data_IF_471330255608
#
_entry.id   IF_471330255608
#
_cell.length_a   1.000
_cell.length_b   1.000
_cell.length_c   1.000
_cell.angle_alpha   90.00
_cell.angle_beta   90.00
_cell.angle_gamma   90.00
#
_symmetry.space_group_name_H-M   'P 1'
#
loop_
_entity.id
_entity.type
_entity.pdbx_description
1 polymer ?
2 non-polymer ?
3 non-polymer ?
4 water ?
#
# COMPACT_ATOMS: atom_id res chain seq x y z
N UNK A 1 -18.24 -4.55 -2.12
CA UNK A 1 -17.28 -4.27 -3.18
C UNK A 1 -17.38 -2.88 -3.81
N UNK A 2 -16.20 -2.35 -4.15
CA UNK A 2 -16.04 -0.97 -4.58
C UNK A 2 -15.25 -0.94 -5.88
N UNK A 3 -15.42 0.10 -6.72
CA UNK A 3 -14.64 0.15 -7.95
C UNK A 3 -13.44 1.09 -7.79
N UNK A 4 -12.25 0.60 -8.09
CA UNK A 4 -11.08 1.45 -7.96
C UNK A 4 -11.03 2.44 -9.12
N UNK A 5 -10.34 3.59 -8.98
CA UNK A 5 -9.67 3.99 -7.74
C UNK A 5 -10.60 4.40 -6.62
N UNK A 6 -10.15 4.17 -5.37
CA UNK A 6 -10.95 4.44 -4.20
C UNK A 6 -10.09 5.22 -3.21
N UNK A 7 -10.68 6.23 -2.58
CA UNK A 7 -10.01 6.95 -1.52
C UNK A 7 -10.71 6.65 -0.19
N UNK A 8 -9.93 6.10 0.76
CA UNK A 8 -10.34 5.87 2.12
C UNK A 8 -9.91 7.07 2.97
N UNK A 9 -10.84 7.87 3.55
CA UNK A 9 -10.43 8.93 4.45
C UNK A 9 -9.78 8.35 5.70
N UNK A 10 -8.76 9.05 6.20
CA UNK A 10 -8.11 8.75 7.46
C UNK A 10 -8.21 10.02 8.29
N UNK A 11 -9.36 10.27 8.94
CA UNK A 11 -9.57 11.58 9.57
C UNK A 11 -8.66 11.84 10.77
N UNK A 12 -7.95 12.93 10.75
CA UNK A 12 -6.98 13.19 11.80
C UNK A 12 -5.69 12.41 11.57
N UNK A 13 -5.58 11.77 10.41
CA UNK A 13 -4.36 11.04 10.07
C UNK A 13 -4.27 9.70 10.79
N UNK A 14 -3.06 9.15 10.75
CA UNK A 14 -2.81 7.83 11.32
C UNK A 14 -2.13 8.00 12.67
N UNK A 15 -2.08 6.91 13.44
CA UNK A 15 -1.53 6.91 14.78
C UNK A 15 -1.01 5.50 15.04
N UNK A 16 0.04 5.31 15.88
CA UNK A 16 0.45 3.95 16.22
C UNK A 16 -0.68 3.10 16.78
N UNK A 17 -0.70 1.85 16.34
CA UNK A 17 -1.67 0.80 16.67
C UNK A 17 -2.87 0.80 15.73
N UNK A 18 -2.88 1.72 14.75
CA UNK A 18 -3.90 1.69 13.70
C UNK A 18 -3.53 0.63 12.68
N UNK A 19 -4.51 -0.24 12.43
CA UNK A 19 -4.37 -1.36 11.50
C UNK A 19 -5.34 -1.17 10.36
N UNK A 20 -4.79 -0.99 9.16
CA UNK A 20 -5.59 -0.77 7.97
C UNK A 20 -5.63 -2.08 7.20
N UNK A 21 -6.83 -2.55 6.89
CA UNK A 21 -7.01 -3.82 6.18
C UNK A 21 -7.68 -3.57 4.82
N UNK A 22 -7.03 -4.02 3.74
CA UNK A 22 -7.52 -3.90 2.38
C UNK A 22 -7.73 -5.33 1.88
N UNK A 23 -8.97 -5.63 1.50
CA UNK A 23 -9.34 -6.94 0.98
C UNK A 23 -9.75 -6.76 -0.47
N UNK A 24 -9.26 -7.65 -1.31
CA UNK A 24 -9.72 -7.67 -2.68
C UNK A 24 -9.24 -8.91 -3.42
N UNK A 25 -9.36 -8.84 -4.73
CA UNK A 25 -8.88 -9.92 -5.60
C UNK A 25 -8.03 -9.30 -6.71
N UNK A 26 -6.86 -9.88 -6.98
CA UNK A 26 -6.02 -9.40 -8.07
C UNK A 26 -6.68 -9.79 -9.38
N UNK A 27 -6.74 -8.87 -10.34
CA UNK A 27 -7.30 -9.18 -11.64
C UNK A 27 -6.42 -10.23 -12.35
N UNK A 28 -6.97 -11.06 -13.26
CA UNK A 28 -6.16 -12.09 -13.90
C UNK A 28 -4.93 -11.65 -14.69
N UNK A 29 -4.96 -10.49 -15.37
CA UNK A 29 -3.79 -10.11 -16.15
C UNK A 29 -3.02 -8.95 -15.50
N UNK A 30 -2.90 -8.96 -14.16
CA UNK A 30 -2.54 -7.73 -13.48
C UNK A 30 -1.15 -7.25 -13.86
N UNK A 31 -0.97 -5.91 -13.88
CA UNK A 31 0.32 -5.28 -14.08
C UNK A 31 0.83 -4.59 -12.81
N UNK A 32 -0.08 -3.93 -12.09
CA UNK A 32 0.34 -3.12 -10.95
C UNK A 32 -0.81 -2.95 -9.97
N UNK A 33 -0.41 -2.68 -8.72
CA UNK A 33 -1.29 -2.27 -7.64
C UNK A 33 -0.61 -1.09 -6.94
N UNK A 34 -1.38 -0.14 -6.42
CA UNK A 34 -0.79 0.92 -5.60
C UNK A 34 -1.69 1.29 -4.43
N UNK A 35 -1.02 1.42 -3.28
CA UNK A 35 -1.57 2.11 -2.12
C UNK A 35 -0.79 3.40 -1.93
N UNK A 36 -1.52 4.50 -1.73
CA UNK A 36 -0.90 5.81 -1.53
C UNK A 36 -1.43 6.49 -0.26
N UNK A 37 -0.61 6.47 0.80
CA UNK A 37 -0.95 7.19 2.02
C UNK A 37 -0.51 8.64 1.81
N UNK A 38 -1.49 9.55 1.78
CA UNK A 38 -1.24 10.93 1.36
C UNK A 38 -1.31 11.90 2.54
N UNK A 39 -0.40 12.88 2.52
CA UNK A 39 -0.47 14.09 3.32
C UNK A 39 -0.61 15.25 2.33
N UNK A 40 -1.86 15.66 2.07
CA UNK A 40 -2.10 16.60 1.00
C UNK A 40 -1.63 16.03 -0.33
N UNK A 41 -0.77 16.77 -1.07
CA UNK A 41 -0.22 16.26 -2.33
C UNK A 41 0.96 15.32 -2.10
N UNK A 42 1.56 15.34 -0.90
CA UNK A 42 2.67 14.44 -0.63
C UNK A 42 2.16 13.00 -0.45
N UNK A 43 2.98 12.04 -0.87
CA UNK A 43 2.70 10.63 -0.62
C UNK A 43 3.69 10.16 0.43
N UNK A 44 3.18 10.01 1.68
CA UNK A 44 4.03 9.56 2.77
C UNK A 44 4.53 8.14 2.51
N UNK A 45 3.64 7.30 1.98
CA UNK A 45 3.96 5.90 1.77
C UNK A 45 3.20 5.37 0.56
N UNK A 46 3.99 5.09 -0.48
CA UNK A 46 3.54 4.46 -1.72
C UNK A 46 3.99 3.01 -1.67
N UNK A 47 3.04 2.09 -1.77
CA UNK A 47 3.29 0.66 -1.78
C UNK A 47 2.83 0.14 -3.14
N UNK A 48 3.76 -0.34 -3.94
CA UNK A 48 3.51 -0.56 -5.37
C UNK A 48 4.02 -1.92 -5.87
N UNK A 49 3.21 -3.00 -5.70
CA UNK A 49 3.46 -4.26 -6.41
C UNK A 49 3.46 -4.06 -7.93
N UNK A 50 4.56 -4.48 -8.54
CA UNK A 50 4.71 -4.52 -9.98
C UNK A 50 4.85 -5.98 -10.40
N UNK A 51 3.96 -6.40 -11.29
CA UNK A 51 3.91 -7.79 -11.74
C UNK A 51 4.84 -8.08 -12.92
N UNK A 52 5.27 -7.03 -13.64
CA UNK A 52 6.15 -7.24 -14.77
C UNK A 52 7.03 -6.03 -15.00
N UNK A 53 7.98 -5.86 -14.11
CA UNK A 53 9.03 -4.89 -14.30
C UNK A 53 10.25 -5.67 -14.78
N UNK A 54 10.59 -5.48 -16.06
CA UNK A 54 11.68 -6.24 -16.65
C UNK A 54 11.47 -7.75 -16.46
N UNK A 55 10.24 -8.18 -16.72
CA UNK A 55 9.84 -9.58 -16.59
C UNK A 55 10.09 -10.21 -15.21
N UNK A 56 10.04 -9.36 -14.17
CA UNK A 56 10.17 -9.78 -12.79
C UNK A 56 8.98 -9.24 -12.01
N UNK A 57 8.75 -9.81 -10.84
CA UNK A 57 7.77 -9.25 -9.91
C UNK A 57 8.57 -8.62 -8.77
N UNK A 58 8.18 -7.40 -8.37
CA UNK A 58 8.88 -6.65 -7.35
C UNK A 58 7.88 -5.77 -6.62
N UNK A 59 8.13 -5.51 -5.33
CA UNK A 59 7.42 -4.49 -4.58
C UNK A 59 8.31 -3.24 -4.51
N UNK A 60 7.79 -2.10 -4.99
CA UNK A 60 8.48 -0.82 -4.86
C UNK A 60 7.75 0.03 -3.83
N UNK A 61 8.50 0.54 -2.85
CA UNK A 61 7.97 1.52 -1.91
C UNK A 61 8.72 2.83 -2.04
N UNK A 62 8.01 3.95 -1.84
CA UNK A 62 8.64 5.27 -1.91
C UNK A 62 7.75 6.29 -1.22
N UNK A 63 8.30 7.53 -1.24
CA UNK A 63 7.64 8.75 -0.76
C UNK A 63 7.78 9.85 -1.83
N UNK A 64 6.69 10.60 -2.03
CA UNK A 64 6.69 11.73 -2.94
C UNK A 64 6.55 13.01 -2.12
N UNK A 65 7.54 13.90 -2.27
CA UNK A 65 7.58 15.17 -1.55
C UNK A 65 7.68 16.30 -2.60
N UNK A 66 6.77 17.26 -2.53
CA UNK A 66 6.81 18.40 -3.45
C UNK A 66 6.79 17.91 -4.90
N UNK A 67 6.01 16.85 -5.12
CA UNK A 67 5.77 16.24 -6.42
C UNK A 67 6.98 15.48 -6.96
N UNK A 68 8.01 15.25 -6.13
CA UNK A 68 9.19 14.48 -6.53
C UNK A 68 9.29 13.15 -5.77
N UNK A 69 9.49 12.07 -6.53
CA UNK A 69 9.74 10.78 -5.89
C UNK A 69 11.14 10.73 -5.27
N UNK A 70 11.26 10.03 -4.13
CA UNK A 70 12.52 9.89 -3.42
C UNK A 70 13.20 8.58 -3.78
N UNK A 71 13.97 8.08 -2.82
CA UNK A 71 14.70 6.83 -2.94
C UNK A 71 13.78 5.62 -2.80
N UNK A 72 13.76 4.75 -3.84
CA UNK A 72 12.98 3.53 -3.75
C UNK A 72 13.58 2.51 -2.78
N UNK A 73 12.68 1.85 -2.07
CA UNK A 73 13.00 0.63 -1.33
C UNK A 73 12.27 -0.52 -1.99
N UNK A 74 13.05 -1.53 -2.39
CA UNK A 74 12.52 -2.62 -3.18
C UNK A 74 12.62 -3.95 -2.43
N UNK A 75 11.65 -4.85 -2.66
CA UNK A 75 11.56 -6.20 -2.09
C UNK A 75 11.22 -7.14 -3.24
N UNK A 76 11.92 -8.29 -3.36
CA UNK A 76 11.56 -9.29 -4.36
C UNK A 76 10.56 -10.31 -3.84
N UNK A 77 10.45 -10.45 -2.51
CA UNK A 77 9.39 -11.29 -1.97
C UNK A 77 8.07 -10.69 -2.44
N UNK A 78 7.25 -11.54 -3.07
CA UNK A 78 6.12 -11.04 -3.82
C UNK A 78 4.94 -11.95 -3.54
N UNK A 79 4.09 -11.65 -2.55
CA UNK A 79 3.02 -12.55 -2.13
C UNK A 79 1.70 -12.56 -2.90
N UNK A 80 1.61 -11.73 -3.95
CA UNK A 80 0.44 -11.62 -4.76
C UNK A 80 0.49 -12.56 -5.97
N UNK A 81 -0.69 -12.99 -6.37
CA UNK A 81 -0.84 -13.80 -7.55
C UNK A 81 -2.03 -13.28 -8.33
N UNK A 82 -1.85 -13.16 -9.64
CA UNK A 82 -2.96 -12.84 -10.54
C UNK A 82 -4.16 -13.75 -10.26
N UNK A 83 -5.35 -13.15 -10.19
CA UNK A 83 -6.59 -13.89 -10.05
C UNK A 83 -6.95 -14.27 -8.62
N UNK A 84 -6.05 -14.03 -7.64
CA UNK A 84 -6.26 -14.57 -6.30
C UNK A 84 -6.69 -13.50 -5.30
N UNK A 85 -7.56 -13.88 -4.35
CA UNK A 85 -7.93 -13.02 -3.22
C UNK A 85 -6.75 -12.71 -2.32
N UNK A 86 -6.65 -11.43 -1.89
CA UNK A 86 -5.59 -11.00 -1.00
C UNK A 86 -6.15 -10.20 0.16
N UNK A 87 -5.27 -10.06 1.15
CA UNK A 87 -5.51 -9.16 2.27
C UNK A 87 -4.18 -8.45 2.52
N UNK A 88 -4.20 -7.12 2.35
CA UNK A 88 -3.06 -6.29 2.75
C UNK A 88 -3.40 -5.65 4.08
N UNK A 89 -2.50 -5.80 5.06
CA UNK A 89 -2.65 -5.12 6.33
C UNK A 89 -1.45 -4.23 6.57
N UNK A 90 -1.77 -2.96 6.81
CA UNK A 90 -0.78 -1.93 7.11
C UNK A 90 -0.96 -1.50 8.56
N UNK A 91 0.04 -1.85 9.38
CA UNK A 91 0.06 -1.55 10.81
C UNK A 91 0.95 -0.33 10.99
N UNK A 92 0.38 0.72 11.55
CA UNK A 92 1.15 1.92 11.84
C UNK A 92 1.86 1.74 13.18
N UNK A 93 3.18 1.83 13.16
CA UNK A 93 3.97 1.82 14.38
C UNK A 93 4.67 3.16 14.56
N UNK A 94 5.28 3.43 15.74
CA UNK A 94 5.83 4.76 15.98
C UNK A 94 6.86 5.20 14.96
N UNK A 95 7.66 4.27 14.44
CA UNK A 95 8.75 4.61 13.54
C UNK A 95 8.58 4.06 12.11
N UNK A 96 7.61 3.20 11.84
CA UNK A 96 7.46 2.65 10.52
C UNK A 96 6.02 2.23 10.28
N UNK A 97 5.72 2.05 8.99
CA UNK A 97 4.61 1.22 8.57
C UNK A 97 5.09 -0.22 8.41
N UNK A 98 4.31 -1.18 8.94
CA UNK A 98 4.57 -2.60 8.79
C UNK A 98 3.49 -3.16 7.89
N UNK A 99 3.88 -3.92 6.89
CA UNK A 99 2.96 -4.52 5.95
C UNK A 99 3.03 -6.04 6.04
N UNK A 100 1.84 -6.62 6.15
CA UNK A 100 1.67 -8.07 6.08
C UNK A 100 0.65 -8.33 4.96
N UNK A 101 0.88 -9.39 4.20
CA UNK A 101 -0.04 -9.83 3.16
C UNK A 101 -0.46 -11.27 3.46
N UNK A 102 -1.76 -11.51 3.46
CA UNK A 102 -2.29 -12.84 3.70
C UNK A 102 -1.67 -13.39 4.98
N UNK A 103 -1.62 -12.56 6.01
CA UNK A 103 -1.18 -12.94 7.35
C UNK A 103 0.29 -13.31 7.45
N UNK A 104 1.11 -12.90 6.49
CA UNK A 104 2.54 -13.11 6.54
C UNK A 104 3.23 -11.75 6.44
N UNK A 105 4.17 -11.48 7.34
CA UNK A 105 4.94 -10.26 7.32
C UNK A 105 5.64 -10.10 5.96
N UNK A 106 5.58 -8.87 5.37
CA UNK A 106 6.25 -8.61 4.12
C UNK A 106 7.40 -7.62 4.28
N UNK A 107 7.13 -6.43 4.85
CA UNK A 107 8.14 -5.39 4.89
C UNK A 107 7.81 -4.36 5.95
N UNK A 108 8.83 -3.56 6.28
CA UNK A 108 8.63 -2.34 7.06
C UNK A 108 9.17 -1.17 6.25
N UNK A 109 8.57 0.01 6.47
CA UNK A 109 8.94 1.23 5.77
C UNK A 109 9.03 2.36 6.80
N UNK A 110 10.24 2.83 7.08
CA UNK A 110 10.45 3.90 8.04
C UNK A 110 9.74 5.20 7.66
N UNK A 111 9.16 5.87 8.65
CA UNK A 111 8.46 7.14 8.39
C UNK A 111 9.45 8.19 7.90
N UNK A 112 9.26 8.67 6.67
CA UNK A 112 9.95 9.84 6.08
C UNK A 112 9.13 11.09 6.37
N UNK A 113 7.82 11.01 6.15
CA UNK A 113 6.88 12.05 6.58
C UNK A 113 6.57 11.85 8.06
N UNK A 114 6.88 12.86 8.86
CA UNK A 114 6.84 12.73 10.31
C UNK A 114 5.46 13.08 10.85
N UNK A 115 4.68 13.88 10.12
CA UNK A 115 3.39 14.34 10.62
C UNK A 115 2.31 13.29 10.39
N UNK A 116 2.32 12.19 11.19
CA UNK A 116 1.35 11.09 11.01
C UNK A 116 -0.09 11.60 11.07
N UNK A 117 -0.37 12.58 11.92
CA UNK A 117 -1.73 13.05 12.08
C UNK A 117 -2.22 13.93 10.93
N UNK A 118 -1.41 14.06 9.87
CA UNK A 118 -1.76 14.80 8.65
C UNK A 118 -1.83 13.88 7.44
N UNK A 119 -1.58 12.57 7.67
CA UNK A 119 -1.67 11.58 6.59
C UNK A 119 -3.13 11.12 6.52
N UNK A 120 -3.97 11.88 5.82
CA UNK A 120 -5.40 11.85 6.04
C UNK A 120 -6.19 11.21 4.91
N UNK A 121 -5.49 10.58 3.96
CA UNK A 121 -6.18 9.84 2.91
C UNK A 121 -5.34 8.65 2.45
N UNK A 122 -6.03 7.55 2.17
CA UNK A 122 -5.41 6.40 1.52
C UNK A 122 -6.05 6.14 0.16
N UNK A 123 -5.26 6.33 -0.87
CA UNK A 123 -5.70 5.98 -2.22
C UNK A 123 -5.36 4.53 -2.54
N UNK A 124 -6.32 3.83 -3.14
CA UNK A 124 -6.15 2.43 -3.56
C UNK A 124 -6.45 2.37 -5.06
N UNK A 125 -5.50 1.87 -5.84
CA UNK A 125 -5.64 1.84 -7.28
C UNK A 125 -4.94 0.62 -7.88
N UNK A 126 -5.23 0.42 -9.15
CA UNK A 126 -4.55 -0.60 -9.92
C UNK A 126 -5.46 -1.79 -10.22
N UNK A 127 -4.79 -2.91 -10.51
CA UNK A 127 -5.43 -4.03 -11.19
C UNK A 127 -6.03 -4.99 -10.17
N UNK A 128 -7.04 -4.51 -9.47
CA UNK A 128 -7.74 -5.26 -8.45
C UNK A 128 -9.24 -5.05 -8.54
N UNK A 129 -9.97 -6.02 -7.99
CA UNK A 129 -11.35 -5.88 -7.58
C UNK A 129 -11.31 -5.63 -6.07
N UNK A 130 -11.75 -4.48 -5.60
CA UNK A 130 -11.68 -4.11 -4.19
C UNK A 130 -12.94 -4.56 -3.47
N UNK A 131 -12.76 -5.38 -2.41
CA UNK A 131 -13.86 -5.86 -1.59
C UNK A 131 -14.14 -4.91 -0.42
N UNK A 132 -13.08 -4.53 0.30
CA UNK A 132 -13.29 -3.60 1.39
C UNK A 132 -11.99 -2.94 1.80
N UNK A 133 -12.15 -1.77 2.45
CA UNK A 133 -11.02 -1.04 2.98
C UNK A 133 -11.48 -0.43 4.31
N UNK A 134 -10.81 -0.77 5.40
CA UNK A 134 -11.25 -0.32 6.72
C UNK A 134 -10.05 -0.30 7.66
N UNK A 135 -10.27 0.19 8.88
CA UNK A 135 -9.23 0.18 9.87
C UNK A 135 -9.82 0.02 11.26
N UNK A 136 -8.93 -0.38 12.17
CA UNK A 136 -9.27 -0.48 13.57
C UNK A 136 -8.03 -0.20 14.39
N UNK A 137 -8.20 -0.01 15.70
CA UNK A 137 -7.05 0.11 16.60
C UNK A 137 -6.79 -1.23 17.29
N UNK A 138 -5.53 -1.70 17.30
CA UNK A 138 -5.21 -2.95 17.95
C UNK A 138 -4.91 -2.74 19.45
X LIG B 1 11.48 7.39 -10.01
X LIG B 1 9.97 8.59 -10.95
X LIG B 1 14.00 7.70 -10.14
X LIG B 1 9.44 7.36 -10.69
X LIG B 1 8.00 7.03 -11.03
X LIG B 1 7.59 5.55 -10.86
X LIG B 1 6.07 5.30 -11.04
X LIG B 1 1.87 5.03 -10.29
X LIG B 1 -1.63 4.28 -11.22
X LIG B 1 -0.75 2.35 -10.13
X LIG B 1 3.15 4.61 -10.11
X LIG B 1 7.88 4.96 -7.21
X LIG B 1 5.84 5.29 -8.56
X LIG B 1 10.38 6.65 -10.05
X LIG B 1 12.75 7.25 -7.92
X LIG B 1 12.80 7.06 -9.42
X LIG B 1 13.51 5.72 -9.73
X LIG B 1 14.58 6.40 -10.41
X LIG B 1 11.24 8.59 -10.54
X LIG B 1 5.31 5.87 -9.87
X LIG B 1 3.88 5.71 -10.03
X LIG B 1 3.09 6.81 -10.08
X LIG B 1 1.87 6.40 -10.24
X LIG B 1 0.63 4.27 -10.44
X LIG B 1 -0.44 4.90 -11.07
X LIG B 1 -1.80 3.02 -10.77
X LIG B 1 -3.30 2.34 -11.09
X LIG B 1 -0.86 1.06 -9.66
X LIG B 1 0.44 2.99 -9.98
X LIG B 1 1.46 2.37 -9.39
X LIG B 1 5.58 5.92 -12.22
X LIG B 1 5.84 5.18 -13.40
X LIG B 1 8.01 5.02 -9.56
X LIG B 1 7.32 5.59 -8.44
X LIG B 1 9.28 5.34 -7.03
X LIG B 1 5.55 3.91 -8.48
X LIG B 1 13.75 8.24 -11.05
X LIG B 1 14.65 8.31 -9.50
X LIG B 1 7.83 7.31 -12.07
X LIG B 1 7.36 7.68 -10.44
X LIG B 1 8.12 4.97 -11.60
X LIG B 1 5.87 4.23 -11.10
X LIG B 1 -2.44 4.78 -11.72
X LIG B 1 3.59 3.64 -10.10
X LIG B 1 7.84 3.87 -7.29
X LIG B 1 7.32 5.27 -6.34
X LIG B 1 5.32 5.78 -7.73
X LIG B 1 10.37 5.63 -9.68
X LIG B 1 11.76 7.60 -7.60
X LIG B 1 13.47 8.01 -7.60
X LIG B 1 12.96 6.33 -7.36
X LIG B 1 12.95 5.06 -10.41
X LIG B 1 13.87 5.15 -8.87
X LIG B 1 5.45 6.96 -9.86
X LIG B 1 -0.35 5.92 -11.44
X LIG B 1 5.41 5.71 -14.25
X LIG B 1 5.38 4.19 -13.33
X LIG B 1 6.91 5.09 -13.55
X LIG B 1 7.50 6.67 -8.40
X LIG B 1 9.76 5.04 -7.82
X LIG B 1 5.07 3.68 -9.30
X LIG C 1 4.12 1.28 -11.48
X LIG C 1 3.19 2.07 -12.49
X LIG C 1 2.46 2.65 -13.17
#
# INVERSE_FOLDING_TARGET
PLIVPYNLPLPGGVVPRMLITILGTVKPNANRIALDFQRGNDVAFHFNPRFNENNRRVIVCNTKLDNNWGREERQSVFPFESGKPFKIQVLVEPDHFKVAVNDAHLLQYNHRVKKLNEISKLGISGDIDLTSASYTMI
A1H2N N1 N3 C4 C5 C6 C7 C8 C10 C13 C15 C17 C20 C21 C22 C1 C2 C3 O1 N2 C9 N4 N5 N6 C11 C12 C14 CL1 F1 C16 F2 O2 C18 O3 C19 O4 O5 H7 H6 H8 H9 H10 H11 H14 H15 H20 H21 H23 H25 H1 H2 H3 H5 H4 H12 H13 H17 H18 H16 H19 H22 H24
SCN S C N
#
